data_IF_991063065158
#
_entry.id   IF_991063065158
#
_cell.length_a   1.000
_cell.length_b   1.000
_cell.length_c   1.000
_cell.angle_alpha   90.00
_cell.angle_beta   90.00
_cell.angle_gamma   90.00
#
_symmetry.space_group_name_H-M   'P 1'
#
loop_
_entity.id
_entity.type
_entity.pdbx_description
1 polymer ?
#
# COMPACT_ATOMS: atom_id res chain seq x y z
N UNK A 1 -2.59 3.14 16.52
CA UNK A 1 -1.91 1.61 16.25
C UNK A 1 -2.97 1.24 14.80
N UNK A 2 -2.43 0.40 13.32
CA UNK A 2 -3.55 0.23 12.62
C UNK A 2 -3.00 -1.71 12.10
N UNK A 3 -4.34 -2.17 12.13
CA UNK A 3 -3.91 -3.58 11.56
C UNK A 3 -4.74 -3.41 10.48
N UNK A 4 -4.20 -4.15 9.35
CA UNK A 4 -4.51 -4.28 7.87
C UNK A 4 -5.19 -5.60 8.02
N UNK A 5 -6.08 -6.48 7.07
CA UNK A 5 -6.09 -7.56 7.09
C UNK A 5 -6.69 -8.30 5.80
N UNK A 6 -6.35 -8.72 4.90
CA UNK A 6 -6.77 -9.17 4.02
C UNK A 6 -7.50 -10.84 4.31
N UNK A 7 -8.46 -11.07 4.67
CA UNK A 7 -9.09 -12.54 4.29
C UNK A 7 -9.53 -12.91 3.25
N UNK A 8 -8.83 -13.62 2.43
CA UNK A 8 -8.99 -14.13 1.18
C UNK A 8 -9.12 -15.54 1.09
N UNK A 9 -9.80 -16.53 0.21
CA UNK A 9 -9.79 -17.89 0.01
C UNK A 9 -8.77 -18.63 -1.22
N UNK A 10 -7.87 -17.55 -1.18
CA UNK A 10 -6.77 -17.74 -1.81
C UNK A 10 -6.28 -18.79 -1.33
N UNK A 11 -4.76 -18.96 -1.83
CA UNK A 11 -3.74 -19.81 -1.04
C UNK A 11 -3.05 -19.57 0.15
N UNK A 12 -2.53 -18.27 -0.06
CA UNK A 12 -1.71 -17.76 1.13
C UNK A 12 -2.70 -17.27 2.30
N UNK A 13 -4.28 -17.36 2.27
CA UNK A 13 -5.01 -17.47 3.22
C UNK A 13 -5.22 -15.89 3.67
N UNK A 14 -5.29 -15.82 4.85
CA UNK A 14 -4.62 -14.41 5.84
C UNK A 14 -3.42 -13.75 5.53
N UNK A 15 -3.42 -12.23 5.12
CA UNK A 15 -2.69 -11.88 4.59
C UNK A 15 -2.51 -10.32 5.63
N UNK A 16 -1.84 -10.20 6.98
CA UNK A 16 -1.58 -9.34 8.04
C UNK A 16 -0.44 -8.17 7.68
N UNK A 17 -1.00 -6.65 8.29
CA UNK A 17 -0.03 -5.76 8.76
C UNK A 17 -0.21 -4.96 9.75
N UNK A 18 0.44 -4.92 10.60
CA UNK A 18 0.44 -3.83 11.25
C UNK A 18 1.45 -3.31 11.58
N UNK A 19 1.14 -1.65 11.72
CA UNK A 19 1.74 -0.60 12.12
C UNK A 19 1.39 0.13 13.16
N UNK A 20 2.15 0.99 13.77
CA UNK A 20 2.03 2.40 14.68
C UNK A 20 2.59 3.58 14.26
N UNK A 21 2.78 4.69 14.94
CA UNK A 21 2.85 5.70 14.81
C UNK A 21 4.48 6.04 15.06
N UNK A 22 4.63 5.50 16.08
CA UNK A 22 6.54 5.38 16.38
C UNK A 22 7.04 4.75 15.16
N UNK A 23 6.49 4.21 14.14
CA UNK A 23 7.13 3.31 12.81
C UNK A 23 7.66 1.96 12.83
N UNK A 24 7.19 1.24 14.00
CA UNK A 24 7.38 -0.05 14.17
C UNK A 24 5.96 -0.76 13.23
N UNK A 25 6.61 -1.63 12.20
CA UNK A 25 5.30 -2.12 11.05
C UNK A 25 5.94 -3.76 11.54
N UNK A 26 5.08 -4.59 11.75
CA UNK A 26 4.82 -6.23 11.72
C UNK A 26 4.11 -6.83 10.65
N UNK A 27 4.41 -8.21 10.35
CA UNK A 27 2.88 -9.10 9.83
C UNK A 27 2.91 -10.58 9.48
N UNK A 28 2.31 -10.77 9.03
CA UNK A 28 2.57 -12.24 8.85
C UNK A 28 1.02 -12.70 7.30
N UNK A 29 1.73 -13.71 6.99
CA UNK A 29 0.91 -14.62 5.70
C UNK A 29 0.25 -15.84 6.20
N UNK A 30 -0.40 -16.47 6.52
CA UNK A 30 -1.22 -17.50 7.43
C UNK A 30 -0.03 -18.88 6.29
N UNK A 31 0.17 -19.00 4.92
CA UNK A 31 1.01 -20.01 4.36
C UNK A 31 1.98 -19.12 3.24
N UNK A 32 2.98 -18.87 4.33
CA UNK A 32 4.05 -18.75 3.64
C UNK A 32 5.20 -19.02 2.87
N UNK A 33 4.31 -20.24 2.47
CA UNK A 33 5.42 -21.28 1.50
C UNK A 33 4.88 -21.74 0.52
N UNK A 34 3.68 -20.54 -0.25
CA UNK A 34 3.00 -21.22 -1.49
C UNK A 34 4.07 -20.52 -2.53
N UNK A 35 4.16 -21.41 -3.39
CA UNK A 35 4.66 -20.84 -4.41
C UNK A 35 3.69 -20.39 -5.60
N UNK A 36 3.62 -19.07 -6.06
CA UNK A 36 2.77 -18.52 -6.56
C UNK A 36 3.37 -18.50 -8.05
N UNK A 37 2.01 -18.53 -8.78
CA UNK A 37 2.49 -18.54 -10.53
C UNK A 37 3.04 -16.93 -10.90
N UNK A 38 3.65 -16.90 -11.98
CA UNK A 38 3.88 -15.37 -12.64
C UNK A 38 2.54 -15.49 -13.45
N UNK A 39 2.01 -14.38 -13.34
CA UNK A 39 0.57 -13.79 -13.86
C UNK A 39 1.38 -12.97 -15.84
N UNK A 40 0.30 -12.44 -16.14
CA UNK A 40 0.41 -12.50 -17.75
C UNK A 40 1.75 -11.22 -17.39
N UNK A 41 2.24 -10.66 -17.24
CA UNK A 41 2.70 -9.73 -16.81
C UNK A 41 3.97 -9.64 -16.58
N UNK A 42 4.31 -11.33 -16.15
CA UNK A 42 5.54 -11.71 -15.25
C UNK A 42 5.95 -11.59 -14.30
N UNK A 43 4.72 -11.30 -12.85
CA UNK A 43 5.20 -10.62 -11.93
C UNK A 43 4.41 -11.81 -11.25
N UNK A 44 4.76 -11.92 -9.66
CA UNK A 44 4.17 -13.06 -8.81
C UNK A 44 2.67 -12.59 -9.24
N UNK A 45 1.70 -13.68 -9.28
CA UNK A 45 -0.04 -13.44 -8.87
C UNK A 45 -0.16 -13.35 -7.68
N UNK A 46 -0.05 -12.33 -6.96
CA UNK A 46 -0.38 -11.60 -5.73
C UNK A 46 -1.88 -12.07 -5.45
N UNK A 47 -2.64 -11.36 -6.67
CA UNK A 47 -3.99 -11.37 -6.89
C UNK A 47 -4.97 -12.76 -6.51
N UNK A 48 -3.88 -13.52 -7.17
CA UNK A 48 -4.69 -15.26 -7.29
C UNK A 48 -3.90 -15.75 -5.99
N UNK A 49 -3.19 -15.22 -5.20
CA UNK A 49 -2.87 -15.29 -4.33
C UNK A 49 -3.58 -15.39 -2.90
N UNK A 50 -4.28 -14.18 -2.94
CA UNK A 50 -4.93 -13.74 -2.48
C UNK A 50 -6.15 -13.93 -2.15
N UNK A 51 -6.88 -14.12 -3.24
CA UNK A 51 -8.35 -14.50 -3.95
C UNK A 51 -9.66 -13.33 -3.80
N UNK A 52 -10.37 -13.99 -3.39
CA UNK A 52 -11.63 -13.42 -3.23
C UNK A 52 -12.02 -13.55 -1.04
N UNK A 53 -12.27 -12.23 -0.89
CA UNK A 53 -13.11 -12.43 0.63
C UNK A 53 -12.89 -10.60 0.89
N UNK A 54 -12.48 -10.64 2.58
CA UNK A 54 -12.67 -9.54 3.23
C UNK A 54 -11.29 -8.65 2.99
N UNK A 55 -11.60 -7.55 2.76
CA UNK A 55 -10.80 -6.87 3.58
C UNK A 55 -11.06 -5.77 4.66
N UNK A 56 -10.17 -6.18 5.77
CA UNK A 56 -10.28 -5.07 7.11
C UNK A 56 -9.26 -4.22 7.37
N UNK A 57 -9.63 -3.34 7.78
CA UNK A 57 -8.54 -2.07 8.73
C UNK A 57 -9.54 -1.91 9.98
N UNK A 58 -8.76 -1.87 11.17
CA UNK A 58 -8.94 -2.29 12.27
C UNK A 58 -7.99 -0.82 12.64
N UNK A 59 -7.93 0.43 13.22
CA UNK A 59 -7.93 1.36 13.77
C UNK A 59 -8.28 1.51 15.64
N UNK A 60 -6.56 1.81 16.22
CA UNK A 60 -6.70 1.77 17.49
C UNK A 60 -6.83 3.11 17.93
N UNK A 61 -7.58 3.84 18.25
CA UNK A 61 -7.16 5.65 18.45
C UNK A 61 -6.96 5.54 20.00
N UNK A 62 -7.13 4.50 20.97
CA UNK A 62 -7.09 5.39 22.00
C UNK A 62 -8.76 5.24 22.91
N UNK A 63 -9.53 4.90 21.77
CA UNK A 63 -10.98 4.81 22.92
C UNK A 63 -11.02 3.26 23.23
N UNK A 64 -12.07 2.91 23.62
CA UNK A 64 -11.98 1.62 24.76
C UNK A 64 -12.37 0.54 23.39
N UNK A 65 -13.29 1.15 22.18
CA UNK A 65 -13.40 0.20 21.35
C UNK A 65 -12.71 0.18 20.29
N UNK A 66 -11.83 -0.61 19.33
CA UNK A 66 -11.14 -0.13 17.77
C UNK A 66 -12.28 -0.26 16.38
N UNK A 67 -12.24 0.56 16.09
CA UNK A 67 -12.56 1.16 14.87
C UNK A 67 -12.38 0.63 13.52
N UNK A 68 -13.14 -0.46 13.17
CA UNK A 68 -13.16 -1.75 12.01
C UNK A 68 -14.01 -0.88 11.00
N UNK A 69 -13.32 -0.81 10.20
CA UNK A 69 -13.75 -0.57 8.72
C UNK A 69 -13.92 -1.74 7.88
N UNK A 70 -14.64 -2.19 6.94
CA UNK A 70 -14.32 -3.42 5.49
C UNK A 70 -15.17 -3.22 4.33
N UNK A 71 -14.27 -3.69 3.64
CA UNK A 71 -14.88 -4.02 2.08
C UNK A 71 -15.11 -5.53 1.50
N UNK A 72 -15.04 -6.04 0.38
CA UNK A 72 -14.69 -6.94 -0.32
C UNK A 72 -13.12 -6.66 -0.67
N UNK A 73 -12.61 -7.82 -1.23
CA UNK A 73 -11.33 -7.94 -1.91
C UNK A 73 -11.94 -8.07 -3.46
N UNK A 74 -11.20 -6.93 -4.42
CA UNK A 74 -11.82 -6.55 -5.66
C UNK A 74 -10.98 -7.78 -6.37
N UNK A 75 -9.93 -7.36 -6.38
CA UNK A 75 -8.53 -7.52 -6.93
C UNK A 75 -7.81 -8.99 -7.15
N UNK A 76 -7.73 -8.70 -5.30
CA UNK A 76 -6.41 -9.43 -4.61
C UNK A 76 -5.04 -8.70 -4.35
N UNK A 77 -4.99 -7.25 -5.28
CA UNK A 77 -3.74 -6.79 -5.85
C UNK A 77 -4.01 -5.66 -4.26
N UNK A 78 -3.15 -5.88 -3.64
CA UNK A 78 -2.90 -5.20 -2.16
C UNK A 78 -3.21 -3.82 -2.49
N UNK A 79 -2.94 -3.23 -3.41
CA UNK A 79 -2.54 -1.51 -3.70
C UNK A 79 -3.98 -1.27 -4.01
N UNK A 80 -4.51 -1.68 -4.80
CA UNK A 80 -5.77 -1.44 -5.75
C UNK A 80 -7.01 -1.80 -4.69
N UNK A 81 -7.20 -2.82 -3.81
CA UNK A 81 -8.20 -2.96 -3.02
C UNK A 81 -7.23 -2.20 -1.87
N UNK A 82 -6.11 -1.23 -1.53
CA UNK A 82 -6.27 -0.71 -0.32
C UNK A 82 -6.88 0.99 -0.86
N UNK A 83 -6.82 0.89 -2.27
CA UNK A 83 -7.60 2.40 -2.92
C UNK A 83 -9.01 2.10 -2.67
N UNK A 84 -9.71 0.84 -3.29
CA UNK A 84 -11.16 0.71 -3.16
C UNK A 84 -11.94 0.85 -1.81
N UNK A 85 -11.22 0.30 -0.99
CA UNK A 85 -11.42 0.82 0.66
C UNK A 85 -10.88 2.22 1.01
N UNK A 86 -10.33 2.39 0.75
CA UNK A 86 -10.19 4.13 1.31
C UNK A 86 -11.11 4.75 0.70
N UNK A 87 -11.48 4.45 -1.17
CA UNK A 87 -12.94 4.88 -1.22
C UNK A 87 -14.13 4.65 -0.81
N UNK A 88 -14.42 3.56 -0.49
CA UNK A 88 -16.05 2.88 -0.37
C UNK A 88 -16.19 3.37 1.29
N UNK A 89 -15.60 2.27 1.82
CA UNK A 89 -15.42 2.75 3.69
C UNK A 89 -14.85 3.95 4.09
N UNK A 90 -13.65 4.64 3.39
CA UNK A 90 -13.73 6.18 3.70
C UNK A 90 -13.33 7.39 3.33
N UNK A 91 -14.54 6.97 2.31
CA UNK A 91 -15.24 7.93 1.71
C UNK A 91 -13.94 9.28 0.82
N UNK A 92 -12.31 8.86 0.59
CA UNK A 92 -11.32 9.43 0.61
C UNK A 92 -10.77 9.42 -0.66
N UNK A 93 -11.17 9.71 -1.84
CA UNK A 93 -10.36 9.58 -2.99
C UNK A 93 -8.63 9.69 -2.68
N UNK A 94 -8.21 8.38 -3.57
CA UNK A 94 -7.03 7.92 -2.82
C UNK A 94 -6.21 7.35 -3.92
N UNK A 95 -5.30 7.27 -4.01
CA UNK A 95 -3.87 6.55 -4.88
C UNK A 95 -3.02 5.99 -4.19
N UNK A 96 -3.25 4.79 -4.05
CA UNK A 96 -1.82 3.57 -3.66
C UNK A 96 -0.92 2.89 -4.27
N UNK A 97 0.07 3.18 -4.48
CA UNK A 97 0.74 2.72 -5.01
C UNK A 97 1.75 1.85 -4.35
N UNK A 98 2.16 0.82 -4.50
CA UNK A 98 2.84 -0.44 -3.53
C UNK A 98 3.90 -1.01 -4.76
N UNK A 99 5.33 -1.69 -4.11
CA UNK A 99 6.50 -2.17 -4.88
C UNK A 99 7.46 -3.06 -4.25
N UNK A 100 7.10 -4.14 -4.45
CA UNK A 100 8.22 -5.19 -4.10
C UNK A 100 9.30 -5.72 -5.33
N UNK A 101 10.54 -5.56 -5.46
CA UNK A 101 10.67 -6.24 -6.27
C UNK A 101 12.18 -7.86 -4.90
N UNK A 102 11.73 -8.87 -6.12
CA UNK A 102 12.42 -9.95 -5.32
C UNK A 102 13.53 -10.25 -6.25
N UNK A 103 14.81 -10.79 -5.80
CA UNK A 103 15.98 -11.35 -6.59
C UNK A 103 15.28 -12.92 -6.94
N UNK A 104 16.37 -13.30 -7.73
CA UNK A 104 15.79 -14.89 -8.16
C UNK A 104 16.20 -15.44 -6.22
N UNK A 105 17.12 -15.52 -5.75
CA UNK A 105 18.04 -15.33 -4.55
C UNK A 105 16.39 -15.81 -3.32
N UNK A 106 15.07 -15.17 -3.36
CA UNK A 106 13.97 -14.96 -3.17
C UNK A 106 14.30 -13.57 -1.91
N UNK A 107 15.50 -13.15 -1.78
CA UNK A 107 15.37 -11.94 -0.96
C UNK A 107 15.17 -10.75 -1.61
N UNK A 108 13.95 -10.02 -1.05
CA UNK A 108 13.78 -8.65 -1.31
C UNK A 108 14.77 -7.61 -1.57
N UNK A 109 14.86 -7.16 -2.97
CA UNK A 109 15.77 -6.26 -3.31
C UNK A 109 15.34 -4.73 -3.35
N UNK A 110 13.63 -4.42 -3.08
CA UNK A 110 13.45 -3.43 -3.39
C UNK A 110 12.19 -3.64 -2.09
N UNK A 111 11.39 -2.72 -1.69
CA UNK A 111 10.19 -2.25 -1.39
C UNK A 111 9.76 -0.54 -1.13
N UNK A 112 8.93 -0.64 -1.50
CA UNK A 112 8.15 1.11 -1.37
C UNK A 112 7.16 0.91 -1.52
N UNK A 113 5.82 2.50 -1.02
CA UNK A 113 4.96 2.23 -1.48
C UNK A 113 4.32 4.03 -1.31
N UNK A 114 3.41 4.43 -1.93
CA UNK A 114 2.72 5.54 -1.20
C UNK A 114 1.01 5.58 -1.03
N UNK A 115 0.91 6.64 -0.52
CA UNK A 115 -0.77 7.12 -0.41
C UNK A 115 -0.53 8.50 -0.78
N UNK A 116 -1.59 8.92 -1.64
CA UNK A 116 -2.06 10.16 -1.84
C UNK A 116 -3.49 9.83 -1.90
N UNK A 117 -3.53 11.03 -1.44
CA UNK A 117 -4.87 11.59 -0.65
C UNK A 117 -5.65 12.77 -1.64
N UNK A 118 -6.44 13.30 -2.00
CA UNK A 118 -6.83 14.55 -2.70
C UNK A 118 -7.82 15.29 -1.16
N UNK A 119 -7.56 16.42 -0.81
CA UNK A 119 -8.31 17.44 0.39
C UNK A 119 -9.84 18.10 -0.38
N UNK A 120 -11.00 17.77 0.05
CA UNK A 120 -11.85 18.41 -0.46
C UNK A 120 -11.52 19.77 -1.38
N UNK A 121 -10.61 20.48 -0.68
CA UNK A 121 -10.13 22.02 -1.56
C UNK A 121 -9.57 21.80 -3.10
N UNK A 122 -9.56 20.58 -3.41
CA UNK A 122 -8.15 20.30 -4.37
C UNK A 122 -8.76 21.05 -5.70
N UNK A 123 -8.14 21.75 -6.67
CA UNK A 123 -8.49 22.49 -7.56
C UNK A 123 -8.51 21.58 -8.56
N UNK A 124 -9.95 21.73 -9.60
CA UNK A 124 -9.60 20.64 -10.81
C UNK A 124 -8.59 20.24 -11.00
N UNK A 125 -7.76 21.76 -11.48
CA UNK A 125 -6.44 21.80 -12.33
C UNK A 125 -5.24 21.00 -11.69
N UNK A 126 -5.48 20.75 -10.39
CA UNK A 126 -4.77 20.25 -9.64
C UNK A 126 -4.90 18.87 -9.66
N UNK A 127 -6.26 18.53 -9.19
CA UNK A 127 -6.40 16.86 -9.87
C UNK A 127 -5.98 16.58 -11.01
N UNK A 128 -6.63 17.11 -11.99
CA UNK A 128 -5.95 16.20 -13.55
C UNK A 128 -4.63 16.76 -13.69
N UNK A 129 -3.81 17.52 -13.41
CA UNK A 129 -2.57 17.43 -13.03
C UNK A 129 -1.83 16.25 -12.66
N UNK A 130 -2.42 16.01 -11.09
CA UNK A 130 -1.79 14.30 -10.67
C UNK A 130 -2.24 12.82 -11.15
N UNK A 131 -3.53 13.16 -11.92
CA UNK A 131 -3.91 12.18 -12.69
C UNK A 131 -3.23 11.88 -13.74
N UNK A 132 -2.47 12.99 -14.71
CA UNK A 132 -1.62 12.89 -15.55
C UNK A 132 0.02 12.98 -15.10
N UNK A 133 0.68 12.75 -13.65
CA UNK A 133 1.50 12.25 -12.90
C UNK A 133 1.70 10.84 -12.49
N UNK A 134 0.63 10.67 -12.11
CA UNK A 134 0.04 9.31 -11.60
C UNK A 134 0.25 7.88 -12.85
N UNK A 135 -0.68 8.47 -14.07
CA UNK A 135 -0.64 7.88 -15.82
C UNK A 135 1.11 7.40 -16.06
N UNK A 136 1.76 8.35 -15.71
CA UNK A 136 3.31 7.95 -16.07
C UNK A 136 4.04 7.48 -15.30
N UNK A 137 3.72 8.02 -13.94
CA UNK A 137 4.72 6.72 -12.64
C UNK A 137 5.20 5.53 -12.99
N UNK A 138 6.62 6.13 -12.40
CA UNK A 138 7.08 4.62 -12.62
C UNK A 138 6.84 3.66 -11.64
N UNK A 139 6.99 2.07 -12.10
CA UNK A 139 6.49 1.67 -10.83
C UNK A 139 7.10 1.53 -9.86
N UNK A 140 7.01 1.42 -8.19
CA UNK A 140 7.23 2.32 -6.77
C UNK A 140 8.80 1.04 -6.77
N UNK A 141 8.79 -0.20 -6.98
CA UNK A 141 10.07 -1.47 -6.93
C UNK A 141 11.01 -0.49 -7.66
N UNK A 142 10.38 0.10 -9.03
CA UNK A 142 11.88 0.29 -9.74
C UNK A 142 12.64 1.44 -9.13
N UNK A 143 11.42 2.33 -8.86
CA UNK A 143 11.95 3.91 -8.05
C UNK A 143 12.98 4.05 -7.11
N UNK A 144 12.43 2.95 -6.15
CA UNK A 144 13.48 2.38 -4.74
C UNK A 144 14.40 1.17 -4.97
N UNK A 145 14.87 0.79 -6.25
CA UNK A 145 15.84 0.16 -7.04
C UNK A 145 16.38 1.05 -7.55
N UNK A 146 16.15 2.05 -8.00
CA UNK A 146 17.07 3.44 -8.76
C UNK A 146 17.83 4.38 -7.27
N UNK A 147 17.07 4.01 -6.24
CA UNK A 147 17.86 4.50 -5.15
C UNK A 147 16.76 6.14 -4.60
N UNK A 148 15.65 5.92 -5.45
CA UNK A 148 14.69 7.02 -4.61
C UNK A 148 14.14 6.73 -2.99
N UNK A 149 14.20 7.92 -2.57
CA UNK A 149 14.31 7.57 -1.20
C UNK A 149 12.30 8.14 -1.22
N UNK A 150 11.69 8.52 -0.08
CA UNK A 150 10.67 9.01 0.36
C UNK A 150 10.29 10.09 -0.39
N UNK A 151 11.10 10.64 -0.46
CA UNK A 151 11.87 12.19 -0.94
C UNK A 151 11.09 12.29 -2.44
N UNK A 152 12.24 11.57 -3.05
CA UNK A 152 12.37 11.31 -4.25
C UNK A 152 10.88 10.97 -5.18
N UNK A 153 10.63 9.70 -4.60
CA UNK A 153 9.36 9.50 -5.13
C UNK A 153 8.05 10.07 -4.71
N UNK A 154 7.71 11.63 -4.03
CA UNK A 154 7.19 12.50 -3.70
C UNK A 154 7.06 13.36 -4.88
N UNK A 155 8.60 13.77 -4.93
CA UNK A 155 8.94 14.81 -6.08
C UNK A 155 8.60 14.25 -7.89
N UNK A 156 8.61 12.54 -7.74
CA UNK A 156 8.18 12.23 -8.77
C UNK A 156 6.78 12.40 -9.18
N UNK A 157 5.95 12.03 -7.94
CA UNK A 157 4.40 12.08 -8.01
C UNK A 157 4.20 13.33 -8.08
N UNK A 158 4.52 14.44 -7.54
CA UNK A 158 4.06 16.19 -7.63
C UNK A 158 5.09 16.78 -8.66
N UNK A 159 5.42 15.86 -9.69
CA UNK A 159 6.56 16.68 -10.88
C UNK A 159 5.40 18.17 -10.88
N UNK A 160 6.31 19.13 -11.49
CA UNK A 160 5.50 20.36 -11.57
C UNK A 160 4.84 21.16 -10.56
N UNK A 161 4.41 20.84 -9.24
CA UNK A 161 3.82 21.78 -8.73
C UNK A 161 4.92 22.41 -7.87
N UNK A 162 4.41 23.97 -7.53
CA UNK A 162 4.98 24.82 -7.31
C UNK A 162 5.70 24.85 -5.63
N UNK A 163 5.16 24.25 -4.89
CA UNK A 163 5.54 24.16 -3.69
C UNK A 163 5.35 23.06 -3.10
N UNK A 164 6.10 21.94 -2.73
CA UNK A 164 5.78 20.66 -1.74
C UNK A 164 6.65 21.32 -0.44
N UNK A 165 5.54 20.61 0.97
CA UNK A 165 6.05 21.10 2.43
C UNK A 165 6.06 19.56 2.83
N UNK A 166 6.98 19.36 3.07
CA UNK A 166 7.23 18.40 3.52
C UNK A 166 7.15 18.37 5.59
N UNK A 167 6.56 17.67 5.81
CA UNK A 167 6.04 17.77 7.27
C UNK A 167 6.78 17.06 8.05
N UNK A 168 6.69 15.55 8.25
CA UNK A 168 7.51 14.88 8.82
C UNK A 168 7.73 14.04 8.36
N UNK A 169 9.32 13.03 8.77
CA UNK A 169 9.90 11.76 8.08
C UNK A 169 10.14 10.80 9.71
N UNK A 170 9.53 9.37 9.58
CA UNK A 170 9.94 8.69 10.57
C UNK A 170 10.60 7.58 9.80
N UNK A 171 11.25 6.81 10.47
CA UNK A 171 12.41 5.94 10.47
C UNK A 171 11.42 4.65 11.00
N UNK A 172 11.61 4.07 9.61
CA UNK A 172 10.67 2.24 9.50
C UNK A 172 11.31 1.32 10.34
N UNK A 173 10.71 0.17 11.34
CA UNK A 173 11.56 -0.93 11.99
C UNK A 173 10.52 -1.82 12.03
N UNK A 174 10.88 -3.16 11.43
CA UNK A 174 10.11 -4.22 12.09
C UNK A 174 10.52 -4.62 13.96
N UNK A 175 9.29 -5.03 14.40
CA UNK A 175 9.44 -4.92 15.68
C UNK A 175 8.14 -6.21 15.73
N UNK A 176 8.59 -7.38 16.48
CA UNK A 176 7.49 -8.09 16.68
C UNK A 176 7.32 -8.03 18.42
N UNK A 177 6.09 -7.48 18.74
CA UNK A 177 5.55 -7.88 20.68
C UNK A 177 5.27 -8.42 20.73
N UNK A 178 5.70 -9.63 19.90
CA UNK A 178 4.50 -10.90 20.58
C UNK A 178 5.26 -11.54 22.28
#
# INVERSE_FOLDING_TARGET
CITIKFNGNGPLGSVVADANPEGFVRGYIANPHVNLPLNEKGKLDVGGGVGQGILSVTRFTGLKDPITGSCEIVSGEIAEDLTNYLYTSEQTPSSVGLGVLVNPDLKVAAAGGFILQLLPDATEKKKKKLENNLAKIRPVSTMVKDGLDARGIIAELLQGFDKIDYLTTTDLAFKCQC
#
